data_IF_015179826760
#
_entry.id   IF_015179826760
#
_cell.length_a   1.000
_cell.length_b   1.000
_cell.length_c   1.000
_cell.angle_alpha   90.00
_cell.angle_beta   90.00
_cell.angle_gamma   90.00
#
_symmetry.space_group_name_H-M   'P 1'
#
loop_
_entity.id
_entity.type
_entity.pdbx_description
1 polymer ?
#
# COMPACT_ATOMS: atom_id res chain seq x y z
N UNK A 1 -16.44 -13.61 -21.36
CA UNK A 1 -16.96 -12.93 -20.87
C UNK A 1 -16.47 -11.53 -21.07
N UNK A 2 -17.18 -10.85 -21.67
CA UNK A 2 -16.46 -9.30 -22.36
C UNK A 2 -15.83 -8.38 -20.99
N UNK A 3 -15.08 -7.40 -21.04
CA UNK A 3 -14.50 -6.63 -19.68
C UNK A 3 -15.92 -5.26 -20.51
N UNK A 4 -16.07 -4.78 -19.13
CA UNK A 4 -16.75 -4.03 -19.08
C UNK A 4 -16.41 -2.53 -19.60
N UNK A 5 -17.34 -1.81 -20.55
CA UNK A 5 -16.89 -0.20 -21.00
C UNK A 5 -16.24 0.60 -20.07
N UNK A 6 -14.92 0.87 -20.30
CA UNK A 6 -14.24 1.82 -20.45
C UNK A 6 -14.32 3.19 -19.17
N UNK A 7 -14.21 2.32 -18.07
CA UNK A 7 -13.94 3.31 -17.12
C UNK A 7 -11.82 3.81 -17.61
N UNK A 8 -12.21 5.13 -17.71
CA UNK A 8 -11.09 5.93 -18.26
C UNK A 8 -10.18 6.33 -16.76
N UNK A 9 -8.97 5.87 -16.45
CA UNK A 9 -7.96 5.67 -15.24
C UNK A 9 -8.55 7.42 -14.81
N UNK A 10 -9.34 7.30 -13.90
CA UNK A 10 -9.42 8.87 -13.20
C UNK A 10 -8.05 9.50 -12.42
N UNK A 11 -7.96 10.58 -12.06
CA UNK A 11 -6.27 10.78 -11.41
C UNK A 11 -6.23 10.21 -10.10
N UNK A 12 -5.53 9.98 -9.33
CA UNK A 12 -5.33 9.84 -7.76
C UNK A 12 -5.32 11.25 -7.36
N UNK A 13 -6.25 11.63 -6.80
CA UNK A 13 -5.85 13.54 -6.07
C UNK A 13 -6.05 12.55 -4.19
N UNK A 14 -5.04 12.52 -3.75
CA UNK A 14 -5.23 13.13 -2.09
C UNK A 14 -5.44 14.59 -1.53
N UNK A 15 -6.52 14.25 -1.15
CA UNK A 15 -6.99 15.90 0.03
C UNK A 15 -5.94 16.21 0.98
N UNK A 16 -5.22 17.05 0.75
CA UNK A 16 -4.46 17.97 1.78
C UNK A 16 -5.13 17.73 3.18
N UNK A 17 -6.53 18.31 3.21
CA UNK A 17 -6.83 18.15 4.17
C UNK A 17 -7.80 16.45 4.46
N UNK A 18 -7.58 15.32 4.40
CA UNK A 18 -7.91 14.05 4.78
C UNK A 18 -7.36 13.77 6.15
N UNK A 19 -8.78 13.02 6.71
CA UNK A 19 -8.57 12.74 8.27
C UNK A 19 -9.08 14.05 8.66
N UNK A 20 -9.09 14.96 8.53
CA UNK A 20 -9.36 16.31 9.34
C UNK A 20 -11.32 16.14 9.54
N UNK A 21 -11.40 16.66 10.28
CA UNK A 21 -13.20 16.98 10.49
C UNK A 21 -13.65 17.42 9.48
N UNK A 22 -15.10 16.71 9.26
CA UNK A 22 -15.54 17.50 7.94
C UNK A 22 -16.21 19.34 8.27
N UNK A 23 -16.05 19.12 10.02
CA UNK A 23 -16.71 20.46 10.66
C UNK A 23 -15.90 21.41 10.41
N UNK A 24 -16.45 22.87 9.91
CA UNK A 24 -15.34 23.69 8.87
C UNK A 24 -14.14 24.05 10.50
N UNK A 25 -14.91 24.81 11.63
CA UNK A 25 -14.15 25.46 12.58
C UNK A 25 -13.17 24.30 13.25
N UNK A 26 -13.44 22.73 13.32
CA UNK A 26 -12.49 21.95 13.51
C UNK A 26 -11.53 21.52 12.85
N UNK A 27 -12.19 21.84 11.48
CA UNK A 27 -10.82 21.86 10.22
C UNK A 27 -10.03 22.66 10.07
N UNK A 28 -10.23 24.24 10.28
CA UNK A 28 -9.22 25.05 10.57
C UNK A 28 -7.89 24.88 11.37
N UNK A 29 -8.53 24.61 12.94
CA UNK A 29 -8.10 23.87 13.80
C UNK A 29 -7.09 23.14 13.42
N UNK A 30 -7.61 22.04 13.14
CA UNK A 30 -6.44 20.84 12.28
C UNK A 30 -5.60 21.42 11.32
N UNK A 31 -5.89 22.04 10.47
CA UNK A 31 -5.13 22.87 9.78
C UNK A 31 -3.69 23.40 10.49
N UNK A 32 -3.81 24.57 10.73
CA UNK A 32 -3.10 25.40 11.55
C UNK A 32 -2.46 24.20 12.44
N UNK A 33 -2.65 23.59 13.02
CA UNK A 33 -1.76 22.52 14.22
C UNK A 33 -0.70 21.75 12.83
N UNK A 34 -1.04 21.09 12.63
CA UNK A 34 -0.63 20.47 11.04
C UNK A 34 0.48 21.19 10.36
N UNK A 35 0.04 22.36 9.58
CA UNK A 35 0.87 22.77 8.98
C UNK A 35 2.79 23.29 10.04
N UNK A 36 2.27 23.44 11.19
CA UNK A 36 3.33 23.23 12.35
C UNK A 36 3.98 22.22 12.80
N UNK A 37 3.44 21.31 11.83
CA UNK A 37 4.70 19.62 12.51
C UNK A 37 4.53 19.10 11.13
N UNK A 38 4.01 19.29 10.09
CA UNK A 38 3.79 18.53 8.93
C UNK A 38 5.64 18.22 8.31
N UNK A 39 6.28 19.31 8.70
CA UNK A 39 7.49 19.36 7.69
C UNK A 39 8.65 18.87 8.68
N UNK A 40 8.38 18.56 10.08
CA UNK A 40 9.13 18.13 10.96
C UNK A 40 9.84 16.47 10.59
N UNK A 41 10.82 16.54 11.00
CA UNK A 41 11.77 15.08 11.06
C UNK A 41 10.68 14.03 11.60
N UNK A 42 11.36 12.63 10.78
CA UNK A 42 9.88 11.71 11.16
C UNK A 42 11.28 10.71 12.16
N UNK A 43 10.56 10.82 13.76
CA UNK A 43 11.42 9.97 14.94
C UNK A 43 10.66 8.38 14.33
N UNK A 44 11.47 7.69 13.77
CA UNK A 44 10.65 6.02 14.34
C UNK A 44 11.57 5.10 15.24
N UNK A 45 11.22 5.69 16.37
CA UNK A 45 12.08 4.93 17.39
C UNK A 45 12.04 3.30 17.58
N UNK A 46 10.89 2.48 16.90
CA UNK A 46 10.64 0.89 16.43
C UNK A 46 10.31 0.75 15.01
N UNK A 47 10.96 -0.08 14.65
CA UNK A 47 10.98 -0.68 13.70
C UNK A 47 11.28 -2.29 13.28
N UNK A 48 10.84 -2.61 11.87
CA UNK A 48 11.61 -3.90 11.31
C UNK A 48 11.30 -3.43 9.81
N UNK A 49 12.42 -2.68 9.03
CA UNK A 49 13.14 -2.52 8.27
C UNK A 49 14.62 -2.79 8.03
N UNK A 50 14.97 -3.86 6.97
CA UNK A 50 16.33 -4.64 6.83
C UNK A 50 17.25 -3.69 6.80
N UNK A 51 18.01 -3.38 7.92
CA UNK A 51 19.54 -2.46 7.76
C UNK A 51 19.84 -3.05 6.37
N UNK A 52 19.91 -4.05 5.57
CA UNK A 52 21.30 -3.82 4.93
C UNK A 52 20.45 -3.36 3.88
N UNK A 53 19.50 -2.66 3.54
CA UNK A 53 19.20 -1.48 2.63
C UNK A 53 19.70 -0.21 2.22
N UNK A 54 20.09 -0.10 3.77
CA UNK A 54 21.03 0.90 3.69
C UNK A 54 22.42 1.18 3.76
N UNK A 55 22.43 -0.51 4.26
CA UNK A 55 24.21 -0.55 4.22
C UNK A 55 24.44 -0.62 2.41
N UNK A 56 24.31 -1.65 2.03
CA UNK A 56 24.36 -1.93 0.40
C UNK A 56 23.80 -0.85 -0.37
N UNK A 57 22.68 0.40 -0.43
CA UNK A 57 22.34 1.00 -1.08
C UNK A 57 21.72 0.48 -2.34
N UNK A 58 21.36 -1.01 -2.51
CA UNK A 58 21.07 -1.22 -3.69
C UNK A 58 19.21 -0.95 -3.97
N UNK A 59 19.03 -0.94 -5.00
CA UNK A 59 17.83 -0.56 -5.85
C UNK A 59 16.75 -1.61 -5.66
N UNK A 60 15.81 -1.49 -5.09
CA UNK A 60 14.69 -2.35 -5.08
C UNK A 60 14.21 -2.75 -6.05
N UNK A 61 14.21 -4.10 -6.99
CA UNK A 61 13.87 -4.40 -8.24
C UNK A 61 12.45 -4.24 -9.14
N UNK A 62 11.59 -4.28 -8.19
CA UNK A 62 9.61 -3.96 -8.83
C UNK A 62 8.95 -3.72 -7.50
N UNK A 63 8.08 -3.55 -7.47
CA UNK A 63 6.83 -2.93 -6.56
C UNK A 63 6.37 -4.21 -6.06
N UNK A 64 6.17 -5.47 -6.82
CA UNK A 64 5.81 -6.53 -5.72
C UNK A 64 6.36 -7.23 -4.97
N UNK A 65 7.40 -7.20 -5.25
CA UNK A 65 8.79 -7.59 -4.07
C UNK A 65 8.65 -6.54 -3.01
N UNK A 66 8.91 -5.02 -3.24
CA UNK A 66 8.86 -3.93 -2.01
C UNK A 66 7.59 -3.91 -1.93
N UNK A 67 6.41 -3.85 -2.41
CA UNK A 67 5.03 -3.26 -1.44
C UNK A 67 3.85 -4.29 -1.14
N UNK A 68 4.17 -5.98 -2.01
CA UNK A 68 3.07 -6.60 -1.86
C UNK A 68 3.56 -8.05 -0.97
N UNK A 69 4.59 -8.62 -1.51
CA UNK A 69 5.16 -9.70 -1.19
C UNK A 69 5.39 -9.54 -0.02
N UNK A 70 6.08 -8.42 0.79
CA UNK A 70 6.35 -8.45 2.30
C UNK A 70 5.05 -8.09 3.49
N UNK A 71 4.19 -7.63 2.89
CA UNK A 71 3.01 -5.99 3.52
C UNK A 71 1.94 -7.27 3.99
N UNK A 72 2.02 -8.19 5.32
CA UNK A 72 0.90 -8.79 5.54
C UNK A 72 -0.61 -7.90 5.83
N UNK A 73 -0.50 -6.79 5.69
CA UNK A 73 -1.83 -6.36 5.86
C UNK A 73 -2.24 -6.73 4.29
N UNK A 74 -1.20 -6.49 3.24
CA UNK A 74 -2.07 -6.83 1.80
C UNK A 74 -2.75 -8.35 1.34
N UNK A 75 -1.72 -8.95 1.77
CA UNK A 75 -1.96 -10.61 1.41
C UNK A 75 -3.05 -10.84 2.06
N UNK A 76 -3.00 -10.19 3.59
CA UNK A 76 -3.98 -10.85 4.50
C UNK A 76 -5.37 -10.70 4.00
N UNK A 77 -5.64 -9.50 3.49
CA UNK A 77 -6.67 -9.19 2.78
C UNK A 77 -7.37 -9.98 1.45
N UNK A 78 -6.44 -9.82 1.00
CA UNK A 78 -6.67 -10.86 -0.47
C UNK A 78 -6.77 -12.84 -0.31
N UNK A 79 -6.28 -12.74 0.64
CA UNK A 79 -5.98 -14.58 1.77
C UNK A 79 -7.87 -14.31 2.26
N UNK A 80 -8.10 -13.33 2.62
CA UNK A 80 -9.50 -13.37 3.07
C UNK A 80 -10.78 -13.35 2.41
N UNK A 81 -10.03 -13.59 0.91
CA UNK A 81 -11.69 -13.62 0.02
C UNK A 81 -10.54 -14.59 -1.24
N UNK A 82 -9.94 -15.69 -0.46
CA UNK A 82 -9.49 -16.63 -1.31
C UNK A 82 -8.43 -17.00 -1.94
N UNK A 83 -7.72 -16.03 -2.30
CA UNK A 83 -6.47 -15.58 -2.78
C UNK A 83 -5.58 -16.31 -1.98
N UNK A 84 -4.91 -17.65 -2.57
CA UNK A 84 -3.57 -18.83 -2.23
C UNK A 84 -3.02 -17.56 -1.66
N UNK A 85 -1.67 -17.72 -0.70
CA UNK A 85 -0.80 -16.96 -0.69
C UNK A 85 0.39 -17.01 -1.51
N UNK A 86 0.66 -18.57 -2.14
CA UNK A 86 1.71 -19.01 -3.05
C UNK A 86 0.88 -18.37 -4.07
N UNK A 87 -0.03 -17.56 -5.00
CA UNK A 87 -0.42 -17.04 -5.87
C UNK A 87 0.37 -15.26 -5.64
N UNK A 88 0.54 -15.14 -4.42
CA UNK A 88 1.21 -13.85 -3.95
C UNK A 88 2.70 -13.72 -3.94
N UNK A 89 3.66 -14.73 -4.54
CA UNK A 89 4.97 -15.01 -3.96
C UNK A 89 5.00 -15.15 -2.34
N UNK A 90 4.57 -15.16 -1.70
CA UNK A 90 5.01 -15.12 -0.31
C UNK A 90 5.27 -16.44 0.23
N UNK A 91 6.62 -16.85 0.66
CA UNK A 91 7.24 -17.96 1.08
C UNK A 91 6.72 -19.03 2.12
N UNK A 92 6.54 -20.29 1.10
CA UNK A 92 6.24 -21.30 1.98
C UNK A 92 6.81 -21.86 3.42
N UNK A 93 6.94 -22.31 4.80
CA UNK A 93 7.43 -22.66 5.38
C UNK A 93 7.78 -23.98 4.77
N UNK A 94 7.26 -24.86 4.20
CA UNK A 94 7.39 -26.19 3.64
C UNK A 94 8.50 -25.71 2.47
N UNK A 95 8.58 -24.76 1.88
CA UNK A 95 9.85 -24.80 0.90
C UNK A 95 8.95 -25.26 -0.31
N UNK A 96 7.73 -25.04 -0.77
CA UNK A 96 6.90 -25.30 -1.84
C UNK A 96 6.95 -24.21 -2.91
N UNK A 97 6.61 -24.67 -3.92
CA UNK A 97 6.38 -23.52 -4.85
C UNK A 97 5.18 -22.09 -5.23
N UNK A 98 6.20 -21.09 -5.52
CA UNK A 98 5.09 -19.94 -5.43
C UNK A 98 5.54 -19.24 -6.64
N UNK A 99 4.56 -18.07 -7.07
CA UNK A 99 4.63 -17.29 -8.09
C UNK A 99 6.17 -16.53 -8.33
N UNK A 100 6.53 -16.20 -9.24
CA UNK A 100 7.64 -15.81 -8.98
C UNK A 100 8.00 -14.26 -9.97
N UNK A 101 6.46 -14.16 -10.91
CA UNK A 101 6.32 -12.90 -11.78
C UNK A 101 5.78 -12.27 -10.99
N UNK A 102 6.61 -10.99 -10.77
CA UNK A 102 5.85 -10.04 -10.13
C UNK A 102 4.78 -9.41 -11.25
N UNK A 103 4.91 -9.62 -12.40
CA UNK A 103 4.01 -8.87 -12.70
C UNK A 103 2.50 -9.47 -12.52
N UNK A 104 2.77 -10.94 -12.59
CA UNK A 104 1.37 -11.48 -12.75
C UNK A 104 0.96 -10.94 -10.78
N UNK A 105 1.89 -10.98 -9.66
CA UNK A 105 1.58 -10.39 -8.40
C UNK A 105 0.56 -9.17 -8.59
N UNK A 106 1.57 -8.22 -9.32
CA UNK A 106 1.23 -7.15 -9.21
C UNK A 106 -0.33 -6.96 -9.67
N UNK A 107 -0.63 -7.60 -10.95
CA UNK A 107 -2.11 -7.69 -11.76
C UNK A 107 -3.17 -8.06 -10.98
N UNK A 108 -2.86 -9.36 -9.77
CA UNK A 108 -3.46 -10.32 -9.21
C UNK A 108 -3.94 -9.40 -7.87
N UNK A 109 -3.01 -8.15 -7.36
CA UNK A 109 -3.33 -7.26 -6.43
C UNK A 109 -4.08 -6.55 -7.24
N UNK A 110 -4.15 -5.88 -8.35
CA UNK A 110 -4.56 -4.33 -8.72
C UNK A 110 -5.77 -4.74 -9.15
N UNK A 111 -6.19 -6.14 -9.51
CA UNK A 111 -7.49 -6.57 -9.33
C UNK A 111 -8.47 -6.17 -8.44
N UNK A 112 -7.71 -6.79 -7.26
CA UNK A 112 -8.29 -6.95 -5.75
C UNK A 112 -8.46 -5.76 -5.10
N UNK A 113 -7.77 -4.52 -5.88
CA UNK A 113 -7.67 -2.89 -5.04
C UNK A 113 -9.03 -2.36 -4.37
N UNK A 114 -10.15 -3.35 -5.05
CA UNK A 114 -11.16 -2.08 -4.99
C UNK A 114 -11.42 -3.46 -3.36
N UNK A 115 -11.06 -4.31 -3.03
CA UNK A 115 -11.08 -4.55 -1.01
C UNK A 115 -10.65 -3.35 -0.52
N UNK A 116 -9.42 -2.75 -0.28
CA UNK A 116 -9.28 -1.85 0.32
C UNK A 116 -9.53 -0.61 0.49
N UNK A 117 -11.54 -0.64 0.23
CA UNK A 117 -12.01 0.31 0.24
C UNK A 117 -11.80 0.97 1.43
N UNK A 118 -12.01 1.93 2.52
CA UNK A 118 -12.50 2.06 3.50
C UNK A 118 -11.11 1.71 4.97
N UNK A 119 -9.80 1.15 4.29
CA UNK A 119 -9.00 0.41 5.11
C UNK A 119 -7.63 1.63 4.95
N UNK A 120 -6.80 1.27 6.12
CA UNK A 120 -6.12 2.49 6.25
C UNK A 120 -4.62 1.88 5.33
N UNK A 121 -4.68 0.86 4.51
CA UNK A 121 -3.93 0.46 3.78
C UNK A 121 -4.07 0.96 2.52
N UNK A 122 -5.54 1.27 2.16
CA UNK A 122 -5.60 1.49 0.76
C UNK A 122 -5.14 3.12 1.25
N UNK A 123 -5.77 4.06 1.88
CA UNK A 123 -4.87 5.49 2.47
C UNK A 123 -3.07 5.60 2.08
N UNK A 124 -2.76 4.26 2.72
CA UNK A 124 -1.15 4.65 2.83
C UNK A 124 -0.46 4.57 1.47
N UNK A 125 -0.85 2.84 0.95
CA UNK A 125 -0.37 2.88 -0.67
C UNK A 125 -1.33 4.15 -1.94
N UNK A 126 -2.22 5.08 -1.57
CA UNK A 126 -2.32 6.20 -2.07
C UNK A 126 -1.83 7.38 -1.63
N UNK A 127 -0.72 7.50 -0.51
CA UNK A 127 -0.20 8.75 -0.37
C UNK A 127 1.07 8.16 -1.00
N UNK A 128 1.88 7.12 -0.69
CA UNK A 128 3.14 6.88 -1.45
C UNK A 128 3.48 6.58 -2.62
N UNK A 129 1.84 6.79 -3.65
CA UNK A 129 2.11 7.17 -4.77
C UNK A 129 1.15 8.49 -5.58
N UNK A 130 1.36 8.95 -4.42
CA UNK A 130 0.67 10.48 -4.69
C UNK A 130 2.00 11.58 -4.96
#
# INVERSE_FOLDING_TARGET
MNPAPGISPAPLTVDDDRLFSSDPTQRAIARRLYAGVRALPIVSPHGHTDPRWFGDNEAFTDPATLLIIPDHYVFRMLYSQGVPLESLGVPRQDGGPVEHDARKIWRLFAKHWHLFRGTPTRMWFQHAMH
#
